data_IF_502418831663
#
_entry.id   IF_502418831663
#
_cell.length_a   1.000
_cell.length_b   1.000
_cell.length_c   1.000
_cell.angle_alpha   90.00
_cell.angle_beta   90.00
_cell.angle_gamma   90.00
#
_symmetry.space_group_name_H-M   'P 1'
#
loop_
_entity.id
_entity.type
_entity.pdbx_description
1 polymer ?
#
# COMPACT_ATOMS: atom_id res chain seq x y z
N UNK A 1 -2.21 10.68 -18.00
CA UNK A 1 -2.14 9.31 -17.29
C UNK A 1 -0.46 9.19 -17.02
N UNK A 2 -0.43 8.76 -15.51
CA UNK A 2 0.62 8.90 -14.53
C UNK A 2 1.63 7.67 -15.00
N UNK A 3 2.99 7.82 -15.09
CA UNK A 3 3.89 6.62 -14.96
C UNK A 3 3.68 5.29 -14.31
N UNK A 4 3.80 4.08 -14.12
CA UNK A 4 3.78 3.40 -12.99
C UNK A 4 5.33 3.91 -12.27
N UNK A 5 5.29 3.76 -11.12
CA UNK A 5 6.38 3.40 -10.67
C UNK A 5 7.49 2.77 -10.54
N UNK A 6 8.64 2.25 -10.43
CA UNK A 6 9.91 1.97 -10.47
C UNK A 6 9.30 0.99 -9.47
N UNK A 7 10.07 -0.32 -9.42
CA UNK A 7 9.56 -1.15 -8.61
C UNK A 7 10.55 -0.97 -7.04
N UNK A 8 11.28 -0.04 -6.64
CA UNK A 8 12.59 -0.06 -5.74
C UNK A 8 11.06 0.92 -5.52
N UNK A 9 10.44 2.42 -5.88
CA UNK A 9 8.86 3.26 -5.02
C UNK A 9 7.96 2.86 -4.97
N UNK A 10 7.30 2.00 -5.56
CA UNK A 10 6.35 1.32 -5.00
C UNK A 10 6.71 -0.09 -3.89
N UNK A 11 7.55 -0.38 -3.97
CA UNK A 11 7.73 -1.17 -2.88
C UNK A 11 8.05 -0.78 -1.53
N UNK A 12 8.50 0.56 -1.76
CA UNK A 12 8.68 1.74 -0.61
C UNK A 12 7.28 2.02 -0.08
N UNK A 13 6.12 2.39 -0.64
CA UNK A 13 4.99 2.87 -1.40
C UNK A 13 4.16 1.97 -0.06
N UNK A 14 4.16 0.51 -0.59
CA UNK A 14 3.89 -0.38 -0.49
C UNK A 14 4.03 -0.68 1.74
N UNK A 15 5.29 -0.63 1.61
CA UNK A 15 5.89 -0.95 2.89
C UNK A 15 5.13 0.24 3.65
N UNK A 16 5.24 0.99 3.52
CA UNK A 16 4.76 2.39 4.04
C UNK A 16 3.78 2.19 4.69
N UNK A 17 2.87 1.78 3.95
CA UNK A 17 1.21 1.55 4.14
C UNK A 17 1.16 0.54 5.05
N UNK A 18 1.57 -0.65 4.88
CA UNK A 18 1.12 -1.74 5.47
C UNK A 18 1.72 -1.33 6.84
N UNK A 19 2.76 -0.90 7.15
CA UNK A 19 3.40 -0.86 8.42
C UNK A 19 2.75 0.56 8.96
N UNK A 20 1.99 1.33 8.40
CA UNK A 20 1.54 2.23 9.47
C UNK A 20 0.23 1.83 9.88
N UNK A 21 -0.72 1.06 8.56
CA UNK A 21 -1.84 0.49 8.77
C UNK A 21 -1.79 -0.60 9.99
N UNK A 22 -0.70 -1.94 9.94
CA UNK A 22 -0.80 -2.59 10.89
C UNK A 22 -0.72 -2.25 12.46
N UNK A 23 0.49 -1.36 12.42
CA UNK A 23 0.71 -0.15 14.03
C UNK A 23 -0.31 0.25 14.30
N UNK A 24 -1.04 0.79 13.11
CA UNK A 24 -2.37 1.82 13.84
C UNK A 24 -3.33 0.75 14.41
N UNK A 25 -4.13 -0.30 14.02
CA UNK A 25 -5.28 -1.44 13.43
C UNK A 25 -5.16 -2.79 14.30
N UNK A 26 -3.56 -3.00 14.63
CA UNK A 26 -3.25 -4.23 14.59
C UNK A 26 -2.53 -4.38 16.25
N UNK A 27 -2.96 -5.54 16.77
CA UNK A 27 -2.26 -5.35 17.94
C UNK A 27 -0.78 -6.48 17.57
N UNK A 28 0.13 -6.02 18.71
CA UNK A 28 1.79 -6.60 18.42
C UNK A 28 1.32 -7.75 18.00
N UNK A 29 0.62 -8.50 18.87
CA UNK A 29 0.83 -10.43 18.55
C UNK A 29 0.76 -10.40 17.21
N UNK A 30 -0.25 -9.98 16.51
CA UNK A 30 -0.59 -10.16 14.87
C UNK A 30 0.35 -9.72 13.53
N UNK A 31 0.67 -8.73 14.31
CA UNK A 31 1.34 -7.43 13.57
C UNK A 31 2.07 -7.96 12.11
N UNK A 32 3.01 -8.77 12.72
CA UNK A 32 3.86 -9.48 11.45
C UNK A 32 3.26 -10.59 10.75
N UNK A 33 2.35 -11.15 11.35
CA UNK A 33 1.77 -12.02 10.59
C UNK A 33 0.18 -11.15 9.49
N UNK A 34 -0.09 -9.90 9.83
CA UNK A 34 -1.02 -9.33 9.30
C UNK A 34 -0.53 -8.81 7.86
N UNK A 35 0.88 -7.82 8.60
CA UNK A 35 1.54 -7.57 7.90
C UNK A 35 2.07 -8.57 6.41
N UNK A 36 2.59 -9.44 6.66
CA UNK A 36 2.82 -10.48 5.62
C UNK A 36 1.54 -10.84 4.84
N UNK A 37 0.43 -11.28 4.86
CA UNK A 37 -0.53 -11.13 4.25
C UNK A 37 -0.81 -10.30 3.47
N UNK A 38 -0.99 -8.80 4.13
CA UNK A 38 -1.27 -7.81 3.39
C UNK A 38 -0.16 -7.52 2.13
N UNK A 39 1.23 -7.76 2.35
CA UNK A 39 2.04 -7.88 1.51
C UNK A 39 1.58 -8.71 0.12
N UNK A 40 1.32 -9.76 0.69
CA UNK A 40 1.06 -11.09 -0.46
C UNK A 40 -0.57 -10.75 -1.02
N UNK A 41 -1.35 -10.38 -0.66
CA UNK A 41 -2.14 -9.70 -1.04
C UNK A 41 -1.91 -8.34 -1.88
N UNK A 42 -1.59 -7.38 -2.16
CA UNK A 42 -1.02 -6.28 -2.94
C UNK A 42 0.26 -6.92 -3.75
N UNK A 43 1.02 -7.60 -3.78
CA UNK A 43 1.87 -8.21 -4.95
C UNK A 43 0.41 -8.87 -5.35
N UNK A 44 -0.21 -9.40 -4.97
CA UNK A 44 -1.35 -10.76 -5.97
C UNK A 44 -2.08 -9.29 -7.03
N UNK A 45 -2.76 -8.30 -6.39
CA UNK A 45 -3.17 -7.50 -7.30
C UNK A 45 -2.71 -6.89 -8.32
N UNK A 46 -1.09 -6.48 -7.86
CA UNK A 46 -0.10 -5.61 -8.80
C UNK A 46 -0.22 -6.83 -10.02
N UNK A 47 -0.20 -8.08 -9.51
CA UNK A 47 0.30 -9.47 -10.88
C UNK A 47 -0.57 -9.49 -11.37
N UNK A 48 -2.11 -8.81 -10.90
CA UNK A 48 -3.23 -9.64 -11.79
C UNK A 48 -3.51 -8.54 -12.47
N UNK A 49 -3.59 -7.42 -11.78
CA UNK A 49 -4.65 -6.05 -12.60
C UNK A 49 -3.28 -4.14 -12.38
N UNK A 50 -1.91 -4.53 -11.64
CA UNK A 50 -1.58 -3.64 -11.99
C UNK A 50 -0.89 -2.90 -10.84
N UNK A 51 -0.54 -2.06 -10.59
CA UNK A 51 -0.09 -0.92 -8.91
C UNK A 51 -1.32 0.06 -9.48
N UNK A 52 -2.33 0.74 -10.27
CA UNK A 52 -3.22 1.33 -10.19
C UNK A 52 -3.68 0.64 -9.04
N UNK A 53 -4.60 -0.53 -9.09
CA UNK A 53 -5.68 -1.22 -8.38
C UNK A 53 -4.92 -1.76 -7.02
N UNK A 54 -3.84 -1.48 -6.57
CA UNK A 54 -3.08 -1.76 -5.03
C UNK A 54 -3.03 -0.60 -4.84
N UNK A 55 -3.06 0.47 -5.42
CA UNK A 55 -3.03 2.28 -4.96
C UNK A 55 -4.95 2.41 -4.50
N UNK A 56 -5.62 2.19 -5.15
CA UNK A 56 -7.40 1.93 -5.10
C UNK A 56 -7.40 0.75 -3.95
N UNK A 57 -7.03 -0.32 -3.44
CA UNK A 57 -7.40 -1.01 -2.60
C UNK A 57 -6.89 -0.42 -1.41
N UNK A 58 -6.00 0.24 -1.36
CA UNK A 58 -4.73 0.66 -0.24
C UNK A 58 -5.92 1.69 0.37
N UNK A 59 -6.49 2.59 -0.43
CA UNK A 59 -7.80 3.67 -0.69
C UNK A 59 -8.72 3.51 0.05
N UNK A 60 -9.17 2.67 -0.39
CA UNK A 60 -10.52 1.56 -0.02
C UNK A 60 -9.91 0.76 1.67
N UNK A 61 -9.19 0.32 2.31
CA UNK A 61 -8.95 -0.08 3.64
C UNK A 61 -8.73 1.25 4.77
N UNK A 62 -8.04 2.42 3.99
CA UNK A 62 -7.69 3.21 4.75
C UNK A 62 -7.78 4.68 4.13
N UNK A 63 -8.42 5.26 3.49
CA UNK A 63 -8.54 6.27 2.36
C UNK A 63 -7.38 7.46 2.75
N UNK A 64 -7.17 7.95 4.42
CA UNK A 64 -6.86 9.14 5.01
C UNK A 64 -4.95 8.54 5.36
N UNK A 65 -4.93 7.18 5.25
CA UNK A 65 -3.65 6.68 5.51
C UNK A 65 -3.42 6.90 4.09
N UNK A 66 -3.66 6.25 3.02
CA UNK A 66 -3.50 6.51 1.57
C UNK A 66 -3.30 8.02 1.08
N UNK A 67 -3.66 8.45 1.29
CA UNK A 67 -3.66 9.97 1.34
C UNK A 67 -2.46 10.69 1.86
N UNK A 68 -2.07 10.44 2.65
CA UNK A 68 -1.13 10.61 3.51
C UNK A 68 -0.05 10.82 2.75
N UNK A 69 0.27 9.38 2.48
CA UNK A 69 1.68 8.48 1.78
C UNK A 69 1.30 9.31 0.44
N UNK A 70 -0.08 9.35 -0.61
CA UNK A 70 0.02 9.62 -1.53
C UNK A 70 1.19 11.26 -1.51
N UNK A 71 0.61 12.33 -0.80
CA UNK A 71 1.14 13.32 -0.73
C UNK A 71 2.39 12.92 -0.23
N UNK A 72 2.98 12.26 0.28
CA UNK A 72 4.50 12.20 1.03
C UNK A 72 5.49 11.82 -0.08
N UNK A 73 4.82 10.21 -1.29
CA UNK A 73 5.77 10.12 -2.13
C UNK A 73 4.98 10.58 -3.75
N UNK A 74 4.17 11.81 -3.69
CA UNK A 74 3.50 12.64 -4.54
C UNK A 74 2.98 11.72 -5.98
N UNK A 75 1.97 10.70 -5.43
CA UNK A 75 1.44 10.21 -6.28
C UNK A 75 0.03 10.66 -6.33
N UNK A 76 -0.06 11.71 -6.88
CA UNK A 76 -1.28 13.10 -6.95
C UNK A 76 -2.23 12.56 -8.05
N UNK A 77 -1.62 11.82 -8.95
CA UNK A 77 -2.04 11.18 -10.21
C UNK A 77 -3.36 10.09 -10.57
N UNK A 78 -2.59 9.49 -9.40
CA UNK A 78 -3.66 8.20 -9.14
C UNK A 78 -4.99 8.07 -8.87
#
# INVERSE_FOLDING_TARGET
>A
MSNPLSMNEYDKVVRRFVNDYVNNLTPDQMRELIAEQSHIDFENIRQDTGQEAVFEEMASWDSELYTDIAIQFDLEDI
#
